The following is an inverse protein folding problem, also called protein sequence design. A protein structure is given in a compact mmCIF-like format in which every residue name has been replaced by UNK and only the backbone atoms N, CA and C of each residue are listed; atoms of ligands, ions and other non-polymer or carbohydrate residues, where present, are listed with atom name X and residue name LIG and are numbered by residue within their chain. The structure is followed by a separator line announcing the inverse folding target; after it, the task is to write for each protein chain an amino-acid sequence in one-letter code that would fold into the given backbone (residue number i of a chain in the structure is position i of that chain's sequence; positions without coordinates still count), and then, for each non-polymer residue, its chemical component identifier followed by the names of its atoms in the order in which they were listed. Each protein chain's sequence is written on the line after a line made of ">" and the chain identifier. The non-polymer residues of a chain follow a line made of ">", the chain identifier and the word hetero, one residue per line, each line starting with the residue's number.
data_IF_201845695383
#
_entry.id   IF_201845695383
#
_cell.length_a   1.000
_cell.length_b   1.000
_cell.length_c   1.000
_cell.angle_alpha   90.00
_cell.angle_beta   90.00
_cell.angle_gamma   90.00
#
_symmetry.space_group_name_H-M   'P 1'
#
loop_
_entity.id
_entity.type
_entity.pdbx_description
1 polymer ?
#
# COMPACT_ATOMS: atom_id res chain seq x y z
N UNK A 1 -16.41 -14.30 3.34
CA UNK A 1 -15.04 -14.53 3.97
C UNK A 1 -14.02 -12.85 3.59
N UNK A 2 -13.99 -12.20 4.47
CA UNK A 2 -13.16 -10.69 4.18
C UNK A 2 -11.99 -10.64 3.68
N UNK A 3 -11.44 -9.68 2.64
CA UNK A 3 -10.60 -10.34 2.52
C UNK A 3 -9.87 -9.16 3.08
N UNK A 4 -8.79 -9.49 3.25
CA UNK A 4 -7.37 -8.40 4.09
C UNK A 4 -6.90 -7.19 2.92
N UNK A 5 -6.43 -6.20 3.43
CA UNK A 5 -6.59 -5.13 3.23
C UNK A 5 -5.21 -4.82 3.09
N UNK A 6 -4.31 -4.96 2.36
CA UNK A 6 -2.35 -4.86 2.08
C UNK A 6 -2.57 -3.00 2.03
N UNK A 7 -1.83 -3.08 2.36
CA UNK A 7 -1.17 -1.51 2.37
C UNK A 7 0.23 -0.96 2.06
N UNK A 8 0.64 -1.19 0.90
CA UNK A 8 2.45 -1.14 0.62
C UNK A 8 3.07 0.38 0.88
N UNK A 9 3.58 0.77 1.63
CA UNK A 9 4.44 2.16 1.88
C UNK A 9 5.41 1.78 2.19
N UNK A 10 5.47 3.45 2.71
CA UNK A 10 6.82 3.95 3.27
C UNK A 10 6.43 4.60 4.43
N UNK A 11 7.53 4.87 5.44
CA UNK A 11 6.97 5.05 6.78
C UNK A 11 7.00 6.22 7.03
N UNK A 12 7.73 7.18 6.17
CA UNK A 12 7.23 8.45 6.59
C UNK A 12 6.64 9.02 5.57
N UNK A 13 5.50 8.70 4.13
CA UNK A 13 4.97 8.84 3.49
C UNK A 13 3.82 9.57 4.12
N UNK A 14 3.93 10.40 4.12
CA UNK A 14 2.57 11.02 4.89
C UNK A 14 0.92 10.63 4.49
N UNK A 15 0.73 10.35 3.36
CA UNK A 15 0.33 9.77 2.17
C UNK A 15 -0.07 8.23 2.91
N UNK A 16 1.27 7.15 3.17
CA UNK A 16 0.91 5.97 3.75
C UNK A 16 0.53 6.45 5.13
N UNK A 17 0.99 7.17 6.01
CA UNK A 17 0.14 7.23 7.37
C UNK A 17 -0.96 6.93 7.53
N UNK A 18 -2.03 8.72 6.33
CA UNK A 18 -2.88 8.44 6.14
C UNK A 18 -3.72 7.51 5.65
N UNK A 19 -2.99 6.55 4.86
CA UNK A 19 -4.11 5.28 4.57
C UNK A 19 -4.05 3.87 5.97
N UNK A 20 -2.67 3.90 6.27
CA UNK A 20 -2.88 3.64 7.68
C UNK A 20 -3.42 3.44 8.57
N UNK A 21 -3.49 5.06 8.78
CA UNK A 21 -4.66 5.63 10.14
C UNK A 21 -5.99 5.07 9.75
N UNK A 22 -6.56 5.23 8.40
CA UNK A 22 -7.93 5.25 8.06
C UNK A 22 -8.13 3.44 7.94
N UNK A 23 -7.68 2.86 7.42
CA UNK A 23 -7.95 1.05 7.17
C UNK A 23 -7.70 0.68 8.93
N UNK A 24 -6.38 1.13 9.49
CA UNK A 24 -6.12 0.69 10.92
C UNK A 24 -6.05 -0.48 10.81
N UNK A 25 -6.61 -1.45 11.87
CA UNK A 25 -6.26 -3.09 12.05
C UNK A 25 -6.58 -3.64 10.79
N UNK A 26 -7.56 -3.00 9.69
CA UNK A 26 -8.02 -4.18 9.06
C UNK A 26 -6.82 -4.57 7.50
N UNK A 27 -5.29 -3.40 7.92
CA UNK A 27 -4.73 -3.19 6.90
C UNK A 27 -3.32 -4.01 7.61
N UNK A 28 -2.72 -4.88 6.45
CA UNK A 28 -1.47 -5.63 6.88
C UNK A 28 -0.61 -4.19 6.20
N UNK A 29 -0.03 -3.57 6.98
CA UNK A 29 1.27 -2.86 6.39
C UNK A 29 2.18 -3.48 5.47
N UNK A 30 2.58 -3.01 4.82
CA UNK A 30 4.05 -3.52 3.87
C UNK A 30 5.31 -2.94 3.68
N UNK A 31 6.25 -2.38 4.59
CA UNK A 31 7.39 -1.27 3.85
C UNK A 31 8.17 -1.62 3.15
N UNK A 32 8.23 -0.64 1.99
CA UNK A 32 8.44 -1.11 0.83
C UNK A 32 10.16 -0.51 0.41
N UNK A 33 10.70 -0.03 1.23
CA UNK A 33 11.73 0.77 1.31
C UNK A 33 13.36 0.33 1.03
N UNK A 34 12.99 -0.80 2.03
CA UNK A 34 14.20 -1.64 2.64
C UNK A 34 14.21 -2.79 2.10
N UNK A 35 12.93 -3.36 1.30
CA UNK A 35 12.91 -4.48 0.75
C UNK A 35 12.64 -4.64 -0.64
N UNK A 36 13.81 -5.06 -1.53
CA UNK A 36 13.22 -5.12 -3.29
C UNK A 36 12.31 -6.20 -3.57
N UNK A 37 12.22 -7.13 -2.90
CA UNK A 37 11.51 -8.34 -2.91
C UNK A 37 9.31 -7.71 -2.99
N UNK A 38 9.74 -6.69 -1.23
CA UNK A 38 8.33 -6.41 -1.20
C UNK A 38 8.15 -5.07 -2.52
N UNK A 39 8.78 -4.74 -2.69
CA UNK A 39 8.91 -3.24 -4.11
C UNK A 39 8.18 -3.69 -5.29
N UNK A 40 8.84 -5.01 -5.33
CA UNK A 40 8.46 -5.89 -6.68
C UNK A 40 7.26 -6.47 -6.68
N UNK A 41 6.65 -6.79 -5.70
CA UNK A 41 5.37 -7.12 -5.47
C UNK A 41 4.27 -5.76 -5.62
N UNK A 42 4.84 -4.65 -4.80
CA UNK A 42 3.79 -4.11 -5.08
C UNK A 42 3.69 -3.26 -6.48
N UNK A 43 4.93 -3.60 -7.09
CA UNK A 43 4.79 -2.91 -8.59
C UNK A 43 3.89 -4.14 -9.32
N UNK A 44 4.03 -5.60 -9.31
CA UNK A 44 3.12 -5.98 -10.20
C UNK A 44 1.68 -5.48 -9.61
N UNK A 45 0.95 -5.14 -8.67
CA UNK A 45 -0.04 -4.61 -8.36
C UNK A 45 -0.67 -2.88 -9.10
N UNK A 46 0.63 -2.54 -8.89
CA UNK A 46 0.28 -1.28 -9.54
C UNK A 46 0.40 -0.78 -11.13
N UNK A 47 1.24 -1.95 -11.64
CA UNK A 47 1.15 -2.11 -12.74
C UNK A 47 2.83 -1.39 -13.52
N UNK A 48 3.92 -1.12 -12.45
CA UNK A 48 5.34 -0.68 -12.42
C UNK A 48 5.15 1.04 -11.71
N UNK A 49 3.65 1.15 -11.19
CA UNK A 49 4.10 3.09 -11.09
C UNK A 49 4.50 2.57 -9.80
N UNK A 50 5.47 3.42 -9.46
CA UNK A 50 6.56 3.72 -8.19
C UNK A 50 5.48 4.76 -7.25
N UNK A 51 4.96 4.60 -7.14
CA UNK A 51 4.51 5.53 -5.86
C UNK A 51 3.53 5.04 -4.71
N UNK A 52 3.95 5.22 -3.60
CA UNK A 52 3.14 5.14 -2.31
C UNK A 52 2.26 5.99 -2.00
N UNK A 53 1.08 5.64 -0.99
CA UNK A 53 0.85 3.55 -0.92
C UNK A 53 0.21 3.05 -2.07
N UNK A 54 0.18 2.42 -1.91
CA UNK A 54 -0.75 1.22 -2.81
C UNK A 54 -1.54 0.13 -1.99
N UNK A 55 -2.83 0.38 -2.39
CA UNK A 55 -3.42 -0.33 -1.29
C UNK A 55 -4.40 -1.24 -2.28
N UNK A 56 -4.24 -2.64 -1.68
CA UNK A 56 -5.27 -3.59 -2.41
C UNK A 56 -5.86 -4.28 -1.42
N UNK A 57 -7.08 -3.96 -2.19
CA UNK A 57 -8.59 -4.07 -1.23
C UNK A 57 -9.32 -5.18 -1.94
N UNK A 58 -8.65 -6.87 -1.65
CA UNK A 58 -9.76 -7.69 -2.74
C UNK A 58 -9.16 -7.45 -4.40
N UNK A 59 -9.95 -7.64 -5.06
CA UNK A 59 -9.60 -7.66 -6.56
C UNK A 59 -8.98 -5.76 -6.93
N UNK A 60 -9.42 -4.55 -5.46
CA UNK A 60 -9.17 -3.72 -5.70
C UNK A 60 -7.69 -3.06 -5.71
N UNK A 61 -7.01 -2.60 -6.79
CA UNK A 61 -5.97 -1.54 -6.26
C UNK A 61 -5.93 -0.29 -6.59
N UNK A 62 -5.71 0.37 -5.45
CA UNK A 62 -5.52 1.66 -5.34
C UNK A 62 -4.68 2.54 -5.40
N UNK A 63 -3.38 3.53 -6.24
CA UNK A 63 -2.59 4.06 -6.10
C UNK A 63 -2.50 5.32 -5.50
N UNK A 64 -1.73 5.64 -4.56
CA UNK A 64 -2.06 6.78 -3.65
C UNK A 64 -2.93 7.20 -2.81
N UNK A 65 -3.55 8.17 -2.03
CA UNK A 65 -4.44 7.92 -0.94
C UNK A 65 -4.71 9.33 -0.85
N UNK A 66 -6.03 9.74 -0.77
CA UNK A 66 -6.28 11.27 0.16
C UNK A 66 -5.36 12.50 -1.21
N UNK A 67 -5.37 12.24 -2.04
CA UNK A 67 -5.22 13.27 -3.35
C UNK A 67 -3.05 13.28 -3.64
N UNK A 68 -2.71 12.37 -3.27
CA UNK A 68 -1.12 11.75 -3.65
C UNK A 68 -1.04 11.75 -5.02
#
# INVERSE_FOLDING_TARGET
>A
MKDKVIIFGKDRXPFTLKAREAFGSLAEYINVKSDSTKLEEMLRYSGGVRKVPVIVEGGKVTIGYGGT
#
